data_IF_357387421617
#
_entry.id   IF_357387421617
#
_cell.length_a   1.000
_cell.length_b   1.000
_cell.length_c   1.000
_cell.angle_alpha   90.00
_cell.angle_beta   90.00
_cell.angle_gamma   90.00
#
_symmetry.space_group_name_H-M   'P 1'
#
loop_
_entity.id
_entity.type
_entity.pdbx_description
1 polymer ?
#
# COMPACT_ATOMS: atom_id res chain seq x y z
N UNK A 1 47.79 27.03 20.46
CA UNK A 1 47.17 25.95 19.09
C UNK A 1 46.10 25.06 19.73
N UNK A 2 44.87 24.86 19.80
CA UNK A 2 44.08 24.27 20.47
C UNK A 2 43.09 24.04 19.17
N UNK A 3 43.11 22.57 18.68
CA UNK A 3 42.12 21.99 17.63
C UNK A 3 40.55 22.44 18.43
N UNK A 4 39.99 22.87 18.30
CA UNK A 4 38.52 22.45 18.68
C UNK A 4 37.63 21.66 17.66
N UNK A 5 37.55 20.64 17.90
CA UNK A 5 36.61 19.62 16.96
C UNK A 5 35.29 19.68 17.11
N UNK A 6 34.93 20.39 15.79
CA UNK A 6 33.43 20.80 15.36
C UNK A 6 32.21 19.19 15.70
N UNK A 7 32.24 18.82 16.91
CA UNK A 7 31.42 17.39 16.69
C UNK A 7 29.71 17.73 16.47
N UNK A 8 30.02 17.89 14.42
CA UNK A 8 28.75 17.65 14.29
C UNK A 8 27.74 16.45 14.72
N UNK A 9 26.93 16.44 15.06
CA UNK A 9 26.02 15.50 15.56
C UNK A 9 25.15 15.31 14.10
N UNK A 10 25.18 15.08 12.99
CA UNK A 10 24.83 14.95 11.76
C UNK A 10 23.58 13.65 12.70
N UNK A 11 22.71 14.25 12.78
CA UNK A 11 21.31 13.48 13.40
C UNK A 11 20.54 12.93 11.97
N UNK A 12 21.41 11.52 11.43
CA UNK A 12 21.12 10.82 10.36
C UNK A 12 19.63 10.35 10.71
N UNK A 13 18.66 10.65 9.96
CA UNK A 13 17.42 10.28 10.40
C UNK A 13 17.48 9.17 9.67
N UNK A 14 16.85 8.02 10.62
CA UNK A 14 16.84 6.60 10.14
C UNK A 14 15.49 6.56 9.42
N UNK A 15 14.95 7.10 7.94
CA UNK A 15 13.74 7.00 7.37
C UNK A 15 13.61 5.24 7.36
N UNK A 16 12.37 5.04 8.07
CA UNK A 16 11.82 3.43 8.48
C UNK A 16 11.11 3.84 6.81
N UNK A 17 12.03 2.73 6.18
CA UNK A 17 11.13 1.98 4.77
C UNK A 17 10.31 1.11 4.93
N UNK A 18 9.11 1.16 4.18
CA UNK A 18 8.34 0.22 4.03
C UNK A 18 8.82 -0.27 2.50
N UNK A 19 8.71 -1.61 2.15
CA UNK A 19 8.92 -1.71 0.86
C UNK A 19 8.08 -3.07 0.73
N UNK A 20 7.53 -2.90 -0.34
CA UNK A 20 6.74 -3.95 -0.63
C UNK A 20 7.14 -4.59 -2.21
N UNK A 21 7.34 -5.48 -2.28
CA UNK A 21 7.97 -6.37 -3.72
C UNK A 21 6.92 -7.17 -4.41
N UNK A 22 6.47 -6.89 -5.28
CA UNK A 22 5.41 -7.73 -6.19
C UNK A 22 5.98 -8.12 -7.38
N UNK A 23 5.17 -9.45 -8.07
CA UNK A 23 6.01 -9.67 -9.23
C UNK A 23 5.25 -8.44 -10.33
N UNK A 24 6.56 -8.54 -11.61
CA UNK A 24 6.09 -6.84 -12.27
C UNK A 24 5.21 -7.80 -13.11
N UNK A 25 4.70 -9.12 -13.41
CA UNK A 25 3.90 -9.72 -14.46
C UNK A 25 2.97 -11.06 -13.81
N UNK A 26 1.56 -10.64 -14.01
CA UNK A 26 0.83 -11.37 -13.49
C UNK A 26 -0.78 -11.73 -14.40
N UNK A 27 -1.38 -12.99 -14.45
CA UNK A 27 -2.38 -13.47 -15.50
C UNK A 27 -3.83 -12.48 -14.73
N UNK A 28 -4.79 -12.62 -15.33
CA UNK A 28 -6.21 -11.90 -15.26
C UNK A 28 -6.28 -12.95 -13.87
N UNK A 29 -6.79 -12.70 -13.06
CA UNK A 29 -8.00 -13.33 -11.84
C UNK A 29 -7.24 -14.29 -11.10
N UNK A 30 -5.30 -13.96 -11.52
CA UNK A 30 -4.93 -15.17 -10.85
C UNK A 30 -4.03 -14.44 -9.68
N UNK A 31 -4.14 -15.72 -8.71
CA UNK A 31 -3.47 -14.81 -7.01
C UNK A 31 -2.27 -14.84 -7.41
N UNK A 32 -1.80 -14.02 -6.45
CA UNK A 32 -0.24 -13.67 -6.29
C UNK A 32 0.30 -12.80 -4.94
N UNK A 33 1.25 -13.39 -4.66
CA UNK A 33 2.64 -12.38 -3.17
C UNK A 33 2.92 -11.50 -3.50
N UNK A 34 2.61 -10.38 -2.82
CA UNK A 34 3.25 -9.45 -2.80
C UNK A 34 4.20 -9.56 -1.06
N UNK A 35 5.40 -9.52 -1.06
CA UNK A 35 5.80 -9.50 -0.23
C UNK A 35 6.05 -7.80 0.73
N UNK A 36 6.22 -8.02 1.68
CA UNK A 36 6.22 -6.58 3.06
C UNK A 36 7.25 -6.87 3.32
N UNK A 37 8.41 -6.24 3.11
CA UNK A 37 9.79 -5.92 4.12
C UNK A 37 9.63 -5.03 5.16
N UNK A 38 9.59 -5.33 5.82
CA UNK A 38 9.21 -3.91 7.33
C UNK A 38 10.34 -3.97 8.25
N UNK A 39 11.06 -2.75 8.38
CA UNK A 39 12.17 -2.58 9.61
C UNK A 39 11.62 -2.00 11.05
N UNK A 40 10.34 -1.83 10.86
CA UNK A 40 9.80 -1.70 11.97
C UNK A 40 8.77 -2.23 13.14
N UNK A 41 8.89 -2.80 14.12
CA UNK A 41 8.05 -3.72 14.60
C UNK A 41 6.48 -3.14 15.01
N UNK A 42 5.75 -2.02 14.81
CA UNK A 42 4.86 -1.07 14.68
C UNK A 42 3.60 -1.90 14.09
N UNK A 43 2.55 -1.80 14.29
CA UNK A 43 1.06 -2.80 13.64
C UNK A 43 0.63 -1.49 12.97
N UNK A 44 0.27 -2.27 11.62
CA UNK A 44 0.07 -1.27 10.87
C UNK A 44 -1.18 -1.66 9.89
N UNK A 45 -1.82 -0.79 9.48
CA UNK A 45 -2.98 -1.55 8.40
C UNK A 45 -2.39 -1.22 6.97
N UNK A 46 -2.90 -1.89 5.89
CA UNK A 46 -2.53 -2.35 4.49
C UNK A 46 -2.99 -1.98 3.49
N UNK A 47 -3.22 -1.24 2.46
CA UNK A 47 -4.10 -1.18 1.53
C UNK A 47 -3.07 -1.45 0.18
N UNK A 48 -3.56 -1.90 -0.22
CA UNK A 48 -3.04 -1.88 -1.86
C UNK A 48 -4.21 -1.18 -3.25
N UNK A 49 -3.89 -0.27 -3.84
CA UNK A 49 -4.69 0.40 -4.99
C UNK A 49 -4.03 -0.51 -6.10
N UNK A 50 -5.25 -0.57 -7.10
CA UNK A 50 -4.92 -0.70 -8.64
C UNK A 50 -5.88 -0.41 -9.62
N UNK A 51 -5.78 0.75 -10.20
CA UNK A 51 -7.24 1.28 -10.69
C UNK A 51 -6.72 1.21 -11.79
N UNK A 52 -7.97 1.20 -12.87
CA UNK A 52 -8.29 1.89 -13.81
C UNK A 52 -9.56 2.57 -13.94
N UNK A 53 -9.49 3.48 -14.90
CA UNK A 53 -10.69 4.57 -14.71
C UNK A 53 -11.25 4.62 -13.81
N UNK A 54 -10.42 4.97 -12.04
CA UNK A 54 -10.91 5.27 -11.43
C UNK A 54 -11.49 4.38 -10.73
N UNK A 55 -12.07 3.40 -11.22
CA UNK A 55 -12.54 1.71 -10.42
C UNK A 55 -11.28 1.24 -9.99
N UNK A 56 -11.42 0.71 -9.18
CA UNK A 56 -10.05 -0.48 -8.30
C UNK A 56 -10.48 -1.71 -9.28
N UNK A 57 -9.86 -2.48 -9.50
CA UNK A 57 -9.89 -3.40 -10.66
C UNK A 57 -8.88 -4.45 -9.63
N UNK A 58 -8.65 -4.46 -8.09
CA UNK A 58 -8.02 -5.83 -7.58
C UNK A 58 -8.95 -6.09 -6.28
N UNK A 59 -8.32 -7.36 -5.96
CA UNK A 59 -9.12 -7.70 -4.22
C UNK A 59 -7.74 -8.12 -3.73
N UNK A 60 -7.82 -8.53 -2.36
CA UNK A 60 -7.16 -8.78 -1.76
C UNK A 60 -7.52 -9.56 -0.58
N UNK A 61 -7.03 -10.60 0.05
CA UNK A 61 -7.25 -11.60 1.12
C UNK A 61 -6.76 -11.32 2.06
N UNK A 62 -8.02 -11.20 3.12
CA UNK A 62 -8.39 -10.82 4.48
C UNK A 62 -7.95 -11.84 5.28
N UNK A 63 -7.37 -12.26 5.62
CA UNK A 63 -6.69 -13.49 6.66
C UNK A 63 -7.68 -13.31 7.95
N UNK A 64 -7.89 -12.11 8.54
CA UNK A 64 -8.55 -12.27 10.03
C UNK A 64 -10.16 -12.75 9.52
N UNK A 65 -10.41 -12.76 8.03
CA UNK A 65 -12.27 -13.01 8.10
C UNK A 65 -12.09 -13.99 7.14
N UNK A 66 -11.00 -14.30 6.67
CA UNK A 66 -10.45 -15.76 5.36
C UNK A 66 -11.50 -15.43 4.16
N UNK A 67 -11.60 -14.83 4.16
CA UNK A 67 -11.69 -14.05 2.48
C UNK A 67 -11.34 -13.05 1.19
N UNK A 68 -12.04 -13.26 0.37
CA UNK A 68 -11.48 -12.15 -0.49
C UNK A 68 -12.57 -10.71 -0.49
N UNK A 69 -11.70 -9.92 -0.45
CA UNK A 69 -12.15 -8.83 -0.21
C UNK A 69 -11.86 -7.34 -1.86
N UNK A 70 -12.55 -6.51 -1.80
CA UNK A 70 -11.66 -5.12 -2.43
C UNK A 70 -10.56 -4.91 -2.06
N UNK A 71 -9.52 -4.32 -2.95
CA UNK A 71 -8.78 -3.81 -2.89
C UNK A 71 -8.78 -2.35 -1.85
N UNK A 72 -9.74 -1.98 -1.85
CA UNK A 72 -10.15 -0.23 -1.93
C UNK A 72 -10.20 -0.30 -0.20
N UNK A 73 -10.12 -1.41 0.68
CA UNK A 73 -10.27 -1.13 2.01
C UNK A 73 -8.90 -1.93 2.80
N UNK A 74 -8.64 -0.93 3.70
CA UNK A 74 -7.74 -1.35 4.75
C UNK A 74 -7.70 -2.63 5.12
N UNK A 75 -6.51 -3.26 5.42
CA UNK A 75 -6.37 -4.79 6.09
C UNK A 75 -6.07 -3.82 7.56
N UNK A 76 -6.80 -4.12 8.63
CA UNK A 76 -6.43 -3.63 9.82
C UNK A 76 -5.27 -4.39 10.77
N UNK A 77 -4.55 -3.91 11.30
CA UNK A 77 -3.82 -4.79 11.96
C UNK A 77 -2.82 -5.99 11.58
N UNK A 78 -2.29 -5.99 10.13
CA UNK A 78 -2.05 -6.72 8.96
C UNK A 78 -1.06 -7.59 9.74
N UNK A 79 -0.16 -6.87 10.80
CA UNK A 79 1.10 -7.75 11.51
C UNK A 79 0.77 -9.14 12.38
N UNK A 80 -0.61 -8.64 12.66
CA UNK A 80 -1.27 -9.77 13.50
C UNK A 80 -1.42 -11.36 12.97
N UNK A 81 -1.62 -10.96 11.46
CA UNK A 81 -1.88 -12.15 10.57
C UNK A 81 -0.23 -12.79 10.72
N UNK A 82 0.60 -12.07 10.89
CA UNK A 82 1.89 -13.39 11.09
C UNK A 82 2.53 -13.82 9.55
N UNK A 83 2.17 -12.68 8.72
CA UNK A 83 2.74 -12.91 7.35
C UNK A 83 3.17 -11.96 6.71
N UNK A 84 4.16 -12.11 6.53
CA UNK A 84 5.17 -10.86 5.19
C UNK A 84 5.01 -10.93 4.54
N UNK A 85 3.77 -11.60 3.83
CA UNK A 85 2.77 -11.21 2.12
C UNK A 85 1.67 -11.44 2.56
N UNK A 86 1.33 -10.32 1.11
CA UNK A 86 -0.75 -10.10 1.25
C UNK A 86 -0.61 -11.04 -0.06
N UNK A 87 -1.97 -11.29 -0.52
CA UNK A 87 -2.41 -12.07 -1.78
C UNK A 87 -3.08 -11.05 -2.00
N UNK A 88 -2.81 -11.38 -3.49
CA UNK A 88 -3.49 -9.71 -4.26
C UNK A 88 -3.57 -10.31 -5.52
N UNK A 89 -5.30 -9.95 -6.43
CA UNK A 89 -5.70 -10.58 -7.31
C UNK A 89 -6.38 -9.62 -8.19
N UNK A 90 -5.94 -9.46 -9.60
CA UNK A 90 -6.35 -8.69 -10.17
C UNK A 90 -7.22 -9.16 -11.39
N UNK A 91 -8.21 -8.26 -11.21
CA UNK A 91 -9.46 -8.70 -12.51
C UNK A 91 -9.82 -8.20 -13.41
N UNK A 92 -8.47 -7.26 -14.24
CA UNK A 92 -8.83 -6.83 -15.43
C UNK A 92 -7.24 -6.34 -16.21
N UNK A 93 -7.65 -7.08 -17.58
CA UNK A 93 -5.94 -6.57 -17.92
C UNK A 93 -5.19 -5.39 -18.46
N UNK A 94 -4.24 -5.17 -18.46
CA UNK A 94 -3.39 -4.08 -18.81
C UNK A 94 -2.33 -3.74 -17.71
N UNK A 95 -1.41 -2.48 -18.46
CA UNK A 95 -0.09 -1.91 -17.61
C UNK A 95 -1.19 -1.05 -16.32
N UNK A 96 -0.53 -1.36 -15.09
CA UNK A 96 -1.23 -0.68 -13.87
C UNK A 96 -0.08 0.13 -13.30
N UNK A 97 -0.09 1.17 -12.74
CA UNK A 97 0.28 1.90 -11.60
C UNK A 97 0.01 1.41 -10.14
N UNK A 98 -0.10 0.78 -9.84
CA UNK A 98 0.04 0.05 -8.01
C UNK A 98 0.39 1.29 -7.27
N UNK A 99 -0.51 1.49 -5.90
CA UNK A 99 -0.13 1.84 -5.04
C UNK A 99 -0.27 1.24 -3.65
N UNK A 100 0.62 1.06 -2.81
CA UNK A 100 0.81 0.04 -1.40
C UNK A 100 0.82 1.42 -0.36
N UNK A 101 -0.32 1.91 -0.17
CA UNK A 101 -0.63 2.40 1.83
C UNK A 101 -0.28 1.76 2.93
N UNK A 102 0.87 2.40 3.42
CA UNK A 102 1.00 1.60 5.23
C UNK A 102 0.51 2.81 5.54
N UNK A 103 -0.74 2.41 6.47
CA UNK A 103 -1.39 3.47 7.99
C UNK A 103 -0.25 3.10 9.18
N UNK A 104 0.16 3.57 10.32
CA UNK A 104 0.78 3.58 11.33
C UNK A 104 0.15 4.56 12.10
N UNK A 105 -0.64 4.56 13.10
CA UNK A 105 -1.44 5.27 13.66
C UNK A 105 -1.49 6.57 12.69
N UNK A 106 -1.23 7.98 12.93
CA UNK A 106 -1.54 8.83 11.83
C UNK A 106 -0.88 8.91 10.59
N UNK A 107 0.64 7.82 10.57
CA UNK A 107 1.30 8.27 9.46
C UNK A 107 0.80 7.41 8.25
N UNK A 108 0.63 8.30 7.11
CA UNK A 108 0.78 7.27 5.85
C UNK A 108 1.65 7.46 5.17
N UNK A 109 2.54 5.90 4.86
CA UNK A 109 3.60 6.12 3.86
C UNK A 109 2.84 5.39 2.45
N UNK A 110 3.53 5.99 1.49
CA UNK A 110 2.92 5.32 0.38
C UNK A 110 4.16 4.66 -0.50
N UNK A 111 3.87 3.18 -1.06
CA UNK A 111 4.90 3.02 -1.95
C UNK A 111 3.95 2.82 -3.85
N UNK A 112 4.89 3.13 -4.69
CA UNK A 112 4.54 2.96 -5.73
C UNK A 112 5.25 1.71 -6.97
N UNK A 113 4.37 0.84 -7.10
CA UNK A 113 4.39 -0.51 -8.34
C UNK A 113 4.32 -0.32 -9.25
N UNK A 114 4.97 -0.92 -10.76
CA UNK A 114 4.53 -0.91 -11.57
C UNK A 114 3.75 -2.40 -11.70
N UNK A 115 2.43 -3.11 -12.17
CA UNK A 115 2.27 -4.34 -12.60
C UNK A 115 1.53 -3.87 -13.89
N UNK A 116 1.61 -5.30 -14.79
CA UNK A 116 1.46 -5.76 -16.25
C UNK A 116 0.53 -7.09 -15.84
N UNK A 117 -0.63 -7.04 -16.10
CA UNK A 117 -2.11 -7.95 -15.95
C UNK A 117 -2.01 -8.44 -17.83
N UNK A 118 -1.50 -9.72 -18.18
CA UNK A 118 -1.87 -10.41 -19.18
C UNK A 118 -3.12 -11.19 -19.04
N UNK A 119 -3.71 -12.33 -20.43
CA UNK A 119 -4.99 -12.94 -20.06
C UNK A 119 -4.40 -14.48 -20.49
N UNK A 120 -4.79 -15.07 -19.45
CA UNK A 120 -3.75 -16.73 -19.60
C UNK A 120 -4.23 -17.20 -20.96
N UNK A 121 -4.96 -17.33 -21.94
CA UNK A 121 -5.24 -18.01 -23.04
C UNK A 121 -4.41 -17.51 -23.97
N UNK A 122 -3.89 -16.90 -24.16
CA UNK A 122 -3.15 -16.26 -25.70
C UNK A 122 -1.83 -17.04 -25.70
N UNK A 123 -0.78 -17.57 -25.17
CA UNK A 123 0.46 -18.00 -24.90
C UNK A 123 0.54 -19.34 -25.24
N UNK A 124 -0.29 -20.14 -25.45
CA UNK A 124 -0.07 -21.81 -26.23
C UNK A 124 -0.49 -22.46 -27.48
N UNK A 125 -0.67 -21.46 -28.16
CA UNK A 125 -0.98 -21.93 -29.47
C UNK A 125 0.29 -21.21 -30.95
N UNK A 126 1.53 -21.24 -30.19
CA UNK A 126 2.89 -21.04 -31.19
C UNK A 126 4.14 -22.36 -30.92
N UNK A 127 3.89 -22.82 -30.13
CA UNK A 127 4.85 -24.31 -29.82
C UNK A 127 3.78 -25.71 -29.87
N UNK A 128 3.56 -25.72 -31.06
CA UNK A 128 3.30 -27.24 -31.30
C UNK A 128 2.44 -27.89 -32.32
N UNK A 129 3.20 -27.34 -33.62
CA UNK A 129 2.78 -28.10 -34.98
C UNK A 129 3.41 -29.50 -34.46
N UNK A 130 2.38 -30.34 -34.70
CA UNK A 130 2.93 -31.85 -34.87
C UNK A 130 2.66 -32.95 -33.33
N UNK A 131 1.74 -32.98 -33.08
CA UNK A 131 1.22 -34.43 -32.91
C UNK A 131 -0.46 -34.84 -32.42
N UNK A 132 -0.63 -35.81 -33.28
CA UNK A 132 -2.02 -36.64 -33.98
C UNK A 132 -2.86 -36.70 -33.21
N UNK A 133 -3.93 -36.78 -33.11
CA UNK A 133 -5.27 -37.84 -32.69
C UNK A 133 -5.11 -38.68 -31.09
N UNK A 134 -6.17 -38.11 -30.40
CA UNK A 134 -7.05 -38.87 -30.58
C UNK A 134 -8.38 -38.02 -29.58
N UNK A 135 -9.64 -38.14 -30.20
CA UNK A 135 -10.61 -38.20 -29.65
C UNK A 135 -10.96 -39.12 -28.63
N UNK A 136 -11.53 -38.33 -27.37
CA UNK A 136 -13.05 -38.76 -26.81
C UNK A 136 -13.63 -38.13 -25.16
N UNK A 137 -15.33 -37.87 -25.35
CA UNK A 137 -16.04 -37.66 -24.18
C UNK A 137 -15.95 -36.88 -23.54
N UNK A 138 -17.19 -35.96 -23.75
CA UNK A 138 -18.61 -35.97 -23.30
C UNK A 138 -18.42 -35.78 -21.54
N UNK A 139 -18.43 -34.62 -21.35
CA UNK A 139 -18.96 -34.42 -20.14
C UNK A 139 -20.37 -33.24 -19.78
N UNK A 140 -21.34 -33.48 -19.43
CA UNK A 140 -22.73 -32.64 -18.95
C UNK A 140 -22.12 -31.72 -17.97
N UNK A 141 -23.01 -30.71 -18.55
CA UNK A 141 -23.10 -29.63 -17.39
C UNK A 141 -23.82 -29.51 -15.98
N UNK A 142 -23.56 -29.93 -14.82
CA UNK A 142 -24.38 -29.48 -13.24
C UNK A 142 -24.61 -27.99 -13.60
N UNK A 143 -25.47 -28.07 -13.62
CA UNK A 143 -26.31 -26.41 -13.28
C UNK A 143 -26.83 -26.25 -11.88
N UNK A 144 -26.06 -25.23 -11.16
CA UNK A 144 -26.35 -25.12 -9.62
C UNK A 144 -26.48 -23.56 -9.70
N UNK A 145 -27.93 -22.73 -10.31
CA UNK A 145 -28.12 -21.45 -9.31
C UNK A 145 -28.38 -21.14 -7.99
N UNK A 146 -28.33 -20.24 -7.28
CA UNK A 146 -28.45 -19.97 -6.34
C UNK A 146 -28.10 -18.94 -6.09
N UNK A 147 -29.01 -18.14 -6.27
CA UNK A 147 -29.62 -16.42 -5.95
C UNK A 147 -29.50 -16.13 -4.59
N UNK A 148 -29.06 -15.55 -3.79
CA UNK A 148 -29.07 -15.08 -2.69
C UNK A 148 -29.57 -13.62 -2.44
N UNK A 149 -30.36 -13.34 -2.99
CA UNK A 149 -30.88 -11.46 -2.74
C UNK A 149 -30.72 -10.81 -1.68
N UNK A 150 -29.75 -10.47 -0.90
CA UNK A 150 -29.51 -10.00 0.07
C UNK A 150 -29.94 -8.17 0.54
N UNK A 151 -31.17 -8.10 0.36
CA UNK A 151 -31.84 -6.44 0.68
C UNK A 151 -30.78 -5.78 1.44
N UNK A 152 -30.36 -4.67 0.53
CA UNK A 152 -29.28 -2.88 1.04
C UNK A 152 -30.66 -3.02 2.19
N UNK A 153 -30.14 -2.76 3.43
CA UNK A 153 -30.51 -1.92 4.50
C UNK A 153 -30.02 -0.37 4.10
N UNK A 154 -30.63 0.36 4.11
CA UNK A 154 -30.24 2.22 3.75
C UNK A 154 -30.04 2.42 5.13
N UNK A 155 -28.94 2.65 5.39
CA UNK A 155 -28.51 3.33 6.40
C UNK A 155 -28.27 5.18 6.42
N UNK A 156 -29.30 5.20 7.18
CA UNK A 156 -29.36 6.91 7.14
C UNK A 156 -28.21 7.49 8.22
N UNK A 157 -27.90 8.13 7.02
CA UNK A 157 -26.10 9.22 7.86
C UNK A 157 -27.08 10.41 8.03
N UNK A 158 -27.98 10.95 8.66
CA UNK A 158 -28.12 12.02 9.07
C UNK A 158 -27.67 12.74 10.05
N UNK A 159 -26.66 13.40 10.14
CA UNK A 159 -25.87 13.81 11.10
C UNK A 159 -25.13 14.80 10.84
N UNK A 160 -25.16 16.04 11.33
CA UNK A 160 -24.32 17.53 10.85
C UNK A 160 -23.07 17.41 11.77
N UNK A 161 -22.41 17.09 10.75
CA UNK A 161 -20.70 16.82 11.27
C UNK A 161 -20.02 18.34 12.00
N UNK A 162 -19.59 18.66 12.88
CA UNK A 162 -19.13 20.22 13.06
C UNK A 162 -18.06 20.38 12.31
N UNK A 163 -18.10 21.57 11.18
CA UNK A 163 -16.87 22.31 10.88
C UNK A 163 -15.59 21.77 11.89
N UNK A 164 -14.74 20.96 11.85
CA UNK A 164 -13.55 21.02 12.31
C UNK A 164 -12.38 21.67 11.45
N UNK A 165 -12.32 23.28 11.84
CA UNK A 165 -10.97 23.93 11.15
C UNK A 165 -9.89 22.88 11.73
N UNK A 166 -9.07 22.33 10.45
CA UNK A 166 -7.99 21.71 10.67
C UNK A 166 -6.62 22.80 10.31
N UNK A 167 -5.95 23.35 11.79
CA UNK A 167 -5.00 23.95 11.86
C UNK A 167 -3.61 22.77 11.67
N UNK A 168 -2.57 22.91 10.63
CA UNK A 168 -1.70 21.86 10.40
C UNK A 168 -0.72 22.33 11.40
N UNK A 169 0.11 21.37 12.39
CA UNK A 169 1.01 20.96 13.50
C UNK A 169 2.44 21.95 12.24
N UNK A 170 2.59 22.27 11.02
CA UNK A 170 3.43 22.55 10.11
C UNK A 170 3.07 24.11 10.53
N UNK A 171 2.22 24.73 10.85
CA UNK A 171 1.94 26.03 10.81
C UNK A 171 2.78 26.66 12.49
N UNK A 172 2.37 25.75 13.22
CA UNK A 172 2.63 25.69 14.28
C UNK A 172 4.07 26.33 14.99
N UNK A 173 4.79 25.11 14.25
CA UNK A 173 6.82 24.79 14.22
C UNK A 173 7.17 26.31 13.47
N UNK A 174 6.12 26.80 12.53
CA UNK A 174 6.81 27.77 11.36
C UNK A 174 6.78 29.09 12.00
N UNK A 175 6.26 29.12 13.22
CA UNK A 175 5.93 30.38 14.07
C UNK A 175 7.17 30.73 15.17
N UNK A 176 7.86 29.41 15.26
CA UNK A 176 9.13 29.54 16.52
C UNK A 176 10.10 29.39 15.78
N UNK A 177 10.29 29.26 14.36
CA UNK A 177 11.69 29.16 13.63
C UNK A 177 12.49 30.15 13.76
N UNK A 178 11.68 31.73 13.71
CA UNK A 178 12.26 32.64 13.54
C UNK A 178 13.14 33.19 14.90
N UNK A 179 12.56 32.78 16.08
CA UNK A 179 12.75 33.06 17.30
C UNK A 179 13.70 32.06 17.66
N UNK A 180 13.78 30.82 17.20
CA UNK A 180 15.23 29.76 17.22
C UNK A 180 16.05 30.24 16.80
N UNK A 181 16.14 30.78 15.43
CA UNK A 181 17.39 31.16 14.80
C UNK A 181 17.77 32.74 15.54
N UNK A 182 17.21 33.52 15.87
CA UNK A 182 17.69 34.37 16.61
C UNK A 182 18.74 33.91 17.74
N UNK A 183 17.76 32.72 18.61
CA UNK A 183 18.64 32.62 20.12
C UNK A 183 19.59 31.73 19.25
N UNK A 184 19.67 30.72 18.88
CA UNK A 184 21.23 30.20 17.82
C UNK A 184 22.22 31.52 17.21
N UNK A 185 22.10 32.39 16.13
CA UNK A 185 22.93 33.01 16.49
C UNK A 185 23.69 34.20 17.20
N UNK A 186 22.60 34.49 19.00
CA UNK A 186 23.37 34.92 20.45
C UNK A 186 24.10 34.32 20.22
N UNK A 187 23.61 33.10 20.85
CA UNK A 187 24.99 31.67 21.10
C UNK A 187 26.24 31.78 20.26
N UNK A 188 25.93 31.95 19.31
CA UNK A 188 27.26 32.10 18.20
C UNK A 188 27.89 33.35 18.32
N UNK A 189 27.67 34.15 18.31
CA UNK A 189 28.12 36.00 19.18
C UNK A 189 28.46 35.73 20.28
N UNK A 190 28.53 34.69 21.36
CA UNK A 190 29.06 34.61 22.97
C UNK A 190 30.18 34.00 22.66
N UNK A 191 30.01 32.96 21.25
CA UNK A 191 30.90 31.46 20.94
C UNK A 191 32.51 32.55 20.67
N UNK A 192 31.96 33.37 19.35
CA UNK A 192 33.37 33.96 18.93
C UNK A 192 33.47 34.94 19.82
N UNK A 193 32.84 35.83 20.72
CA UNK A 193 33.81 36.98 21.22
C UNK A 193 34.37 36.22 22.72
N UNK A 194 34.14 35.24 22.88
CA UNK A 194 35.13 34.72 24.36
C UNK A 194 36.19 33.51 23.62
N UNK A 195 36.51 33.77 22.41
CA UNK A 195 37.52 33.14 21.82
C UNK A 195 38.47 34.46 20.78
#
# INVERSE_FOLDING_TARGET
>A
MRAFVFFIIISIGIASAFEISCPNKVFVGEEFKCKINQVEQEPFDLKIEIKKESKNIAKVFDWGKNQWRSSYYYIKNFQDSGKDYVLVMVLEKGEFLAKAKFRIGKKIKVNNFKISVEDKDNNQKEKNKDSRLKKDKTFEPAVISILENKTLEKIDLGGKSPVVVYESKNYRMARYSFWAFILFLIILALIIRKR
#
